data_IF_272432012696
#
_entry.id   IF_272432012696
#
_cell.length_a   1.000
_cell.length_b   1.000
_cell.length_c   1.000
_cell.angle_alpha   90.00
_cell.angle_beta   90.00
_cell.angle_gamma   90.00
#
_symmetry.space_group_name_H-M   'P 1'
#
loop_
_entity.id
_entity.type
_entity.pdbx_description
1 polymer ?
#
# COMPACT_ATOMS: atom_id res chain seq x y z
N UNK A 1 17.92 -42.75 10.21
CA UNK A 1 17.82 -42.64 8.70
C UNK A 1 16.49 -42.82 8.48
N UNK A 2 15.83 -42.17 7.95
CA UNK A 2 16.06 -40.66 6.70
C UNK A 2 14.61 -39.91 7.06
N UNK A 3 15.32 -38.82 7.45
CA UNK A 3 14.55 -37.74 7.66
C UNK A 3 13.55 -37.09 5.94
N UNK A 4 12.63 -37.28 5.93
CA UNK A 4 12.09 -36.71 4.22
C UNK A 4 11.46 -35.43 4.66
N UNK A 5 12.18 -34.47 3.86
CA UNK A 5 11.99 -33.04 4.21
C UNK A 5 10.74 -32.72 2.57
N UNK A 6 9.72 -31.99 2.70
CA UNK A 6 8.54 -31.84 1.69
C UNK A 6 8.74 -30.82 1.43
N UNK A 7 9.94 -30.39 0.76
CA UNK A 7 9.93 -29.21 0.30
C UNK A 7 9.75 -29.44 -1.29
N UNK A 8 8.94 -29.06 -1.95
CA UNK A 8 8.73 -28.32 -3.36
C UNK A 8 9.65 -28.26 -4.33
N UNK A 9 10.53 -29.04 -5.13
CA UNK A 9 11.35 -28.74 -5.74
C UNK A 9 11.08 -27.20 -6.74
N UNK A 10 11.49 -26.12 -6.68
CA UNK A 10 11.50 -25.25 -7.66
C UNK A 10 11.40 -23.71 -7.20
N UNK A 11 11.62 -23.21 -5.44
CA UNK A 11 11.48 -21.87 -5.26
C UNK A 11 13.40 -21.58 -4.85
N UNK A 12 13.06 -20.66 -6.04
CA UNK A 12 14.80 -19.75 -5.54
C UNK A 12 14.43 -18.87 -5.08
N UNK A 13 15.52 -18.93 -3.83
CA UNK A 13 15.35 -18.06 -2.93
C UNK A 13 15.74 -16.41 -3.46
N UNK A 14 16.19 -16.02 -4.46
CA UNK A 14 16.75 -15.04 -4.63
C UNK A 14 16.16 -14.39 -5.75
N UNK A 15 14.51 -14.54 -5.47
CA UNK A 15 13.82 -14.02 -6.41
C UNK A 15 12.25 -13.47 -5.91
N UNK A 16 12.67 -12.53 -4.67
CA UNK A 16 11.39 -11.57 -4.62
C UNK A 16 11.30 -10.25 -4.82
N UNK A 17 10.11 -10.30 -6.02
CA UNK A 17 10.00 -9.04 -6.99
C UNK A 17 9.38 -7.98 -6.18
N UNK A 18 9.50 -7.26 -5.85
CA UNK A 18 8.68 -6.16 -5.57
C UNK A 18 7.81 -5.80 -6.47
N UNK A 19 6.59 -5.46 -6.42
CA UNK A 19 5.39 -5.08 -7.09
C UNK A 19 5.56 -3.71 -7.30
N UNK A 20 4.47 -2.91 -8.35
CA UNK A 20 4.52 -1.82 -8.23
C UNK A 20 3.41 -1.21 -7.14
N UNK A 21 2.83 -0.27 -6.92
CA UNK A 21 1.66 0.02 -6.29
C UNK A 21 0.29 -0.08 -6.91
N UNK A 22 0.51 -0.21 -8.57
CA UNK A 22 -0.71 -0.34 -9.25
C UNK A 22 -1.26 -2.35 -9.35
N UNK A 23 -0.20 -3.05 -8.85
CA UNK A 23 -0.06 -3.90 -9.71
C UNK A 23 0.11 -5.10 -8.26
N UNK A 24 0.14 -4.53 -7.12
CA UNK A 24 0.36 -4.79 -5.52
C UNK A 24 -1.54 -4.83 -5.39
N UNK A 25 -1.94 -3.36 -5.65
CA UNK A 25 -3.42 -3.36 -5.44
C UNK A 25 -4.22 -4.38 -6.30
N UNK A 26 -4.15 -4.30 -7.53
CA UNK A 26 -4.68 -5.27 -8.51
C UNK A 26 -4.36 -6.94 -7.96
N UNK A 27 -3.41 -7.30 -7.24
CA UNK A 27 -3.53 -8.51 -6.86
C UNK A 27 -4.20 -8.62 -5.42
N UNK A 28 -3.74 -7.71 -4.38
CA UNK A 28 -4.59 -7.97 -3.41
C UNK A 28 -6.21 -8.03 -3.49
N UNK A 29 -6.73 -7.22 -4.72
CA UNK A 29 -7.87 -6.98 -4.94
C UNK A 29 -8.69 -8.41 -5.35
N UNK A 30 -7.95 -9.59 -6.03
CA UNK A 30 -8.56 -10.45 -6.34
C UNK A 30 -8.25 -11.86 -4.72
N UNK A 31 -7.59 -11.21 -3.74
CA UNK A 31 -7.91 -11.62 -2.50
C UNK A 31 -9.33 -10.72 -1.38
N UNK A 32 -10.26 -10.27 -2.14
CA UNK A 32 -11.12 -9.09 -1.80
C UNK A 32 -10.96 -8.45 -1.11
N UNK A 33 -9.73 -7.54 -1.21
CA UNK A 33 -8.96 -6.28 -0.26
C UNK A 33 -10.11 -5.40 -0.89
N UNK A 34 -10.47 -4.36 -0.08
CA UNK A 34 -11.13 -3.02 -1.36
C UNK A 34 -10.08 -1.97 -1.33
N UNK A 35 -10.03 -1.50 -2.57
CA UNK A 35 -8.95 -0.05 -2.47
C UNK A 35 -10.12 0.85 -3.32
N UNK A 36 -9.87 2.01 -3.29
CA UNK A 36 -10.40 3.37 -3.57
C UNK A 36 -10.24 3.52 -5.62
N UNK A 37 -11.15 3.72 -6.03
CA UNK A 37 -10.68 3.97 -7.66
C UNK A 37 -9.92 4.51 -8.04
N UNK A 38 -8.90 4.25 -8.65
CA UNK A 38 -7.53 5.02 -9.29
C UNK A 38 -7.42 4.83 -10.66
N UNK A 39 -6.47 5.49 -11.13
CA UNK A 39 -5.96 5.66 -13.05
C UNK A 39 -4.20 5.48 -12.92
N UNK A 40 -3.99 4.90 -13.92
CA UNK A 40 -3.05 4.95 -13.64
C UNK A 40 -2.34 5.28 -15.43
N UNK A 41 -1.95 6.57 -15.23
CA UNK A 41 -1.56 7.51 -16.84
C UNK A 41 -0.53 7.30 -16.95
N UNK A 42 -0.16 7.59 -18.08
CA UNK A 42 1.35 8.25 -18.80
C UNK A 42 1.17 8.88 -19.27
N UNK A 43 0.96 10.04 -19.22
CA UNK A 43 0.66 11.83 -19.79
C UNK A 43 -0.07 12.44 -19.06
N UNK A 44 0.06 13.85 -19.61
CA UNK A 44 -1.38 14.99 -19.38
C UNK A 44 -2.75 14.37 -19.91
N UNK A 45 -2.87 14.19 -21.06
CA UNK A 45 -4.17 14.03 -21.36
C UNK A 45 -4.82 12.93 -20.62
N UNK A 46 -4.65 11.45 -20.15
CA UNK A 46 -4.83 10.58 -19.35
C UNK A 46 -5.10 11.00 -17.87
N UNK A 47 -3.96 12.05 -17.37
CA UNK A 47 -4.23 12.82 -16.29
C UNK A 47 -5.73 13.61 -15.75
N UNK A 48 -6.05 14.37 -17.34
CA UNK A 48 -6.89 15.17 -17.02
C UNK A 48 -8.31 14.57 -16.95
N UNK A 49 -8.12 13.51 -18.09
CA UNK A 49 -9.45 12.46 -18.05
C UNK A 49 -9.81 11.21 -16.81
N UNK A 50 -8.65 11.25 -15.97
CA UNK A 50 -8.48 10.24 -14.58
C UNK A 50 -9.37 11.31 -13.54
N UNK A 51 -8.69 12.52 -13.63
CA UNK A 51 -9.27 13.92 -12.46
C UNK A 51 -10.63 14.14 -12.61
N UNK A 52 -11.39 14.23 -13.92
CA UNK A 52 -12.58 14.24 -14.22
C UNK A 52 -13.34 13.60 -13.78
N UNK A 53 -13.01 11.88 -14.44
CA UNK A 53 -13.14 10.78 -13.73
C UNK A 53 -13.52 10.64 -12.22
N UNK A 54 -12.77 10.99 -11.57
CA UNK A 54 -12.99 10.65 -10.47
C UNK A 54 -13.37 11.85 -9.34
N UNK A 55 -13.05 12.93 -9.93
CA UNK A 55 -13.28 14.15 -8.72
C UNK A 55 -12.39 14.59 -8.11
N UNK A 56 -12.16 16.00 -7.88
CA UNK A 56 -11.51 16.80 -7.08
C UNK A 56 -11.83 16.76 -5.64
N UNK A 57 -10.59 17.12 -4.76
CA UNK A 57 -8.88 16.47 -5.08
C UNK A 57 -8.86 15.47 -5.05
N UNK A 58 -7.37 15.33 -5.87
CA UNK A 58 -6.95 13.86 -6.11
C UNK A 58 -5.44 14.25 -5.74
N UNK A 59 -5.09 12.80 -5.47
CA UNK A 59 -3.37 12.81 -5.47
C UNK A 59 -2.88 12.32 -6.77
N UNK A 60 -1.82 12.87 -6.96
CA UNK A 60 -0.51 11.92 -7.86
C UNK A 60 0.41 11.58 -7.66
N UNK A 61 0.58 9.80 -7.98
CA UNK A 61 1.87 9.57 -7.61
C UNK A 61 2.61 8.58 -8.37
N UNK A 62 3.84 8.74 -8.62
CA UNK A 62 5.02 7.98 -9.38
C UNK A 62 4.43 7.21 -9.12
N UNK A 63 4.37 6.01 -9.80
CA UNK A 63 4.27 4.33 -10.04
C UNK A 63 4.96 3.82 -10.79
N UNK A 64 6.22 2.34 -10.17
CA UNK A 64 6.70 1.88 -11.10
C UNK A 64 7.48 0.92 -10.14
N UNK A 65 8.39 -0.22 -10.53
CA UNK A 65 7.82 -1.46 -9.86
C UNK A 65 9.58 -1.67 -8.98
N UNK A 66 10.20 -0.43 -9.48
CA UNK A 66 11.61 0.11 -8.07
C UNK A 66 11.19 1.21 -7.25
N UNK A 67 10.00 1.70 -7.21
CA UNK A 67 9.97 2.70 -6.56
C UNK A 67 8.70 2.15 -5.08
N UNK A 68 9.90 2.58 -4.43
CA UNK A 68 9.56 2.34 -2.89
C UNK A 68 10.01 3.71 -2.43
N UNK A 69 9.53 3.90 -1.10
CA UNK A 69 9.55 5.33 -0.07
C UNK A 69 9.08 6.52 -1.38
N UNK A 70 8.28 6.59 -1.92
CA UNK A 70 7.78 8.02 -2.40
C UNK A 70 7.94 9.00 -2.15
N UNK A 71 7.43 9.34 -0.90
CA UNK A 71 7.13 10.74 -0.24
C UNK A 71 8.86 11.21 0.21
N UNK A 72 9.86 10.51 0.64
CA UNK A 72 10.86 10.77 0.88
C UNK A 72 11.41 11.08 -0.86
N UNK A 73 11.26 10.81 -1.91
CA UNK A 73 11.83 11.44 -2.82
C UNK A 73 10.96 12.22 -3.86
N UNK A 74 10.06 12.80 -2.69
CA UNK A 74 9.10 13.67 -3.72
C UNK A 74 8.31 13.36 -4.87
N UNK A 75 8.32 12.37 -4.96
CA UNK A 75 7.29 11.52 -5.82
C UNK A 75 5.52 11.57 -5.37
N UNK A 76 4.93 12.36 -4.67
CA UNK A 76 3.54 12.49 -4.51
C UNK A 76 3.33 13.67 -4.51
N UNK A 77 1.93 14.38 -5.12
CA UNK A 77 1.76 15.58 -4.86
C UNK A 77 0.29 14.98 -4.72
N UNK A 78 -0.11 15.93 -3.30
CA UNK A 78 -1.62 15.83 -2.65
C UNK A 78 -2.09 16.77 -3.47
N UNK A 79 -3.63 17.16 -2.68
CA UNK A 79 -4.68 18.21 -2.49
C UNK A 79 -5.12 18.82 -3.86
N UNK A 80 -4.58 18.26 -5.31
CA UNK A 80 -4.65 18.49 -6.94
C UNK A 80 -6.34 18.83 -6.68
N UNK A 81 -6.23 19.88 -7.18
CA UNK A 81 -7.89 20.67 -7.70
C UNK A 81 -7.67 21.38 -8.60
N UNK A 82 -8.07 20.08 -9.71
CA UNK A 82 -8.16 20.91 -10.96
C UNK A 82 -7.88 19.95 -12.12
N UNK A 83 -8.29 19.39 -13.40
CA UNK A 83 -7.53 18.94 -14.30
C UNK A 83 -6.18 18.67 -14.44
N UNK A 84 -6.07 20.69 -14.71
CA UNK A 84 -4.94 21.16 -15.73
C UNK A 84 -3.83 20.97 -14.54
N UNK A 85 -3.66 21.28 -12.78
CA UNK A 85 -3.24 20.75 -11.90
C UNK A 85 -2.67 19.67 -11.60
N UNK A 86 -3.43 18.55 -12.21
CA UNK A 86 -3.52 16.86 -12.22
C UNK A 86 -2.53 16.35 -13.65
N UNK A 87 -2.45 17.16 -14.78
CA UNK A 87 -1.74 17.08 -16.00
C UNK A 87 -0.63 17.70 -15.71
N UNK A 88 -0.32 18.94 -14.83
CA UNK A 88 1.15 19.76 -14.43
C UNK A 88 1.48 18.84 -13.17
N UNK A 89 1.43 18.42 -12.71
CA UNK A 89 1.92 17.44 -11.42
C UNK A 89 2.32 15.96 -11.70
N UNK A 90 1.61 15.56 -13.21
CA UNK A 90 1.73 14.65 -14.27
C UNK A 90 3.14 14.28 -14.64
N UNK A 91 3.20 15.73 -15.37
CA UNK A 91 4.80 15.61 -15.92
C UNK A 91 5.91 15.74 -15.55
N UNK A 92 5.03 16.84 -14.09
CA UNK A 92 6.11 16.65 -13.23
C UNK A 92 7.01 15.05 -12.70
N UNK A 93 6.40 14.75 -12.44
CA UNK A 93 6.42 13.59 -11.31
C UNK A 93 6.62 12.32 -12.67
N UNK A 94 6.53 12.51 -13.93
CA UNK A 94 7.29 11.70 -15.43
C UNK A 94 8.61 12.29 -15.11
N UNK A 95 8.75 13.38 -14.95
CA UNK A 95 10.18 13.83 -15.45
C UNK A 95 11.29 13.66 -14.02
N UNK A 96 10.94 13.47 -13.17
CA UNK A 96 11.48 13.07 -12.48
C UNK A 96 12.02 11.41 -11.95
N UNK A 97 11.24 10.74 -13.26
CA UNK A 97 11.73 9.50 -12.90
C UNK A 97 13.21 9.17 -13.33
N UNK A 98 13.64 8.02 -12.91
CA UNK A 98 15.12 7.53 -13.16
C UNK A 98 15.22 5.94 -14.03
N UNK A 99 15.91 5.86 -14.54
CA UNK A 99 16.42 4.88 -15.34
C UNK A 99 15.72 2.90 -14.55
N UNK A 100 16.53 3.31 -13.29
CA UNK A 100 16.56 2.54 -12.37
C UNK A 100 14.91 1.77 -11.86
N UNK A 101 13.96 3.40 -11.76
CA UNK A 101 12.52 2.80 -11.58
C UNK A 101 12.00 1.98 -12.37
N UNK A 102 12.41 1.52 -13.56
CA UNK A 102 11.86 0.53 -14.34
C UNK A 102 10.63 1.39 -15.18
N UNK A 103 9.45 0.83 -15.88
CA UNK A 103 8.58 1.20 -16.47
C UNK A 103 8.17 1.88 -15.85
N UNK A 104 7.55 3.27 -15.46
CA UNK A 104 6.61 4.04 -14.82
C UNK A 104 5.43 4.43 -15.29
N UNK A 105 4.42 5.19 -14.60
CA UNK A 105 2.97 5.70 -14.68
C UNK A 105 3.26 6.51 -13.93
N UNK A 106 2.07 7.56 -13.31
CA UNK A 106 1.51 8.08 -12.59
C UNK A 106 0.04 7.51 -12.24
N UNK A 107 -0.12 6.62 -11.07
CA UNK A 107 -1.25 7.16 -10.68
C UNK A 107 -2.02 8.23 -9.70
N UNK A 108 -2.88 8.47 -10.20
CA UNK A 108 -4.06 9.34 -9.80
C UNK A 108 -5.15 8.40 -9.06
N UNK A 109 -5.68 9.03 -7.71
CA UNK A 109 -6.65 8.57 -7.15
C UNK A 109 -7.16 9.49 -6.00
N UNK A 110 -8.25 9.53 -5.48
CA UNK A 110 -9.12 10.36 -4.86
C UNK A 110 -8.57 10.27 -3.67
N UNK A 111 -8.19 11.61 -3.02
CA UNK A 111 -8.45 12.18 -1.45
C UNK A 111 -9.25 11.95 -0.57
N UNK A 112 -8.93 10.32 -0.06
CA UNK A 112 -9.50 9.90 0.75
C UNK A 112 -9.62 10.84 2.45
N UNK A 113 -10.67 10.86 3.23
CA UNK A 113 -10.34 10.93 4.84
C UNK A 113 -11.21 9.94 5.16
N UNK A 114 -10.49 9.61 6.72
CA UNK A 114 -10.91 8.21 7.18
C UNK A 114 -10.75 9.19 8.84
N UNK A 115 -10.94 8.46 10.20
CA UNK A 115 -10.55 9.24 11.24
C UNK A 115 -9.81 8.22 11.68
N UNK A 116 -9.31 6.86 11.07
CA UNK A 116 -8.56 5.98 11.87
C UNK A 116 -7.69 5.59 10.60
N UNK A 117 -6.16 5.03 10.75
CA UNK A 117 -5.69 4.17 10.21
C UNK A 117 -5.16 3.11 11.00
N UNK A 118 -5.30 2.37 9.90
CA UNK A 118 -4.44 1.13 10.46
C UNK A 118 -3.22 0.35 9.62
N UNK A 119 -2.64 -0.19 9.98
CA UNK A 119 -1.77 -1.00 9.14
C UNK A 119 -2.21 -2.90 9.24
N UNK A 120 -2.41 -3.54 8.19
CA UNK A 120 -1.77 -4.62 8.21
C UNK A 120 -0.47 -5.40 7.03
N UNK A 121 0.00 -5.78 7.50
CA UNK A 121 1.18 -6.74 7.03
C UNK A 121 1.37 -8.15 6.98
N UNK A 122 1.92 -9.08 6.29
CA UNK A 122 2.31 -10.26 6.09
C UNK A 122 4.08 -10.14 6.10
N UNK A 123 4.89 -11.13 6.62
CA UNK A 123 5.83 -11.23 6.45
C UNK A 123 6.59 -13.03 6.64
N UNK A 124 7.42 -13.16 6.63
CA UNK A 124 8.06 -14.53 7.12
C UNK A 124 9.44 -14.23 7.65
N UNK A 125 8.70 -14.85 8.99
CA UNK A 125 9.68 -15.02 10.05
C UNK A 125 10.83 -16.56 9.69
N UNK A 126 11.10 -15.98 10.65
CA UNK A 126 13.10 -16.96 9.77
C UNK A 126 12.78 -18.27 10.80
N UNK A 127 11.95 -18.47 12.00
CA UNK A 127 11.94 -19.70 12.98
C UNK A 127 10.42 -19.93 12.71
N UNK A 128 9.61 -18.88 12.67
CA UNK A 128 8.36 -19.31 13.53
C UNK A 128 7.36 -19.44 11.51
N UNK A 129 7.97 -19.08 10.47
CA UNK A 129 7.20 -19.43 9.50
C UNK A 129 6.48 -17.63 8.83
N UNK A 130 5.18 -17.92 8.34
CA UNK A 130 4.52 -16.67 8.32
C UNK A 130 3.72 -16.26 9.09
N UNK A 131 3.73 -14.62 9.11
CA UNK A 131 2.94 -14.02 10.24
C UNK A 131 2.44 -13.36 9.87
N UNK A 132 1.19 -12.65 10.67
CA UNK A 132 0.21 -11.62 10.08
C UNK A 132 0.71 -10.70 11.08
N UNK A 133 0.50 -9.63 10.95
CA UNK A 133 0.61 -8.22 11.80
C UNK A 133 -0.79 -7.24 11.51
N UNK A 134 -1.12 -7.00 12.89
CA UNK A 134 -1.91 -5.75 12.29
C UNK A 134 -1.71 -4.65 13.62
N UNK A 135 -1.99 -3.55 13.06
CA UNK A 135 -1.47 -2.14 14.09
C UNK A 135 -1.98 -0.89 13.58
N UNK A 136 -1.76 0.20 14.46
CA UNK A 136 -1.92 1.59 14.46
C UNK A 136 -1.30 1.81 13.16
N UNK A 137 -2.01 2.42 12.54
CA UNK A 137 -1.13 3.33 11.34
C UNK A 137 -1.05 5.06 11.25
N UNK A 138 -0.86 5.59 10.04
CA UNK A 138 -0.41 6.84 9.86
C UNK A 138 1.02 7.11 10.42
N UNK A 139 1.19 8.49 10.66
CA UNK A 139 2.53 9.01 10.51
C UNK A 139 3.09 9.39 12.31
N UNK A 140 2.24 8.39 13.26
CA UNK A 140 3.07 8.25 14.44
C UNK A 140 2.79 6.73 14.31
N UNK A 141 2.86 5.44 13.59
CA UNK A 141 2.62 4.52 13.75
C UNK A 141 4.12 3.72 14.48
N UNK A 142 5.38 3.93 13.88
CA UNK A 142 6.38 3.63 14.41
C UNK A 142 6.82 4.17 16.03
N UNK A 143 6.11 5.63 16.38
CA UNK A 143 6.29 6.01 17.69
C UNK A 143 5.27 5.46 18.33
N UNK A 144 3.96 4.96 18.16
CA UNK A 144 3.33 4.15 19.24
C UNK A 144 3.48 2.64 19.18
N UNK A 145 4.13 2.14 17.99
CA UNK A 145 4.59 0.72 18.30
C UNK A 145 3.38 -0.18 18.61
N UNK A 146 2.06 0.21 18.69
CA UNK A 146 1.12 -1.09 19.18
C UNK A 146 0.85 -1.73 17.98
N UNK A 147 1.14 -3.03 18.09
CA UNK A 147 1.10 -3.82 16.96
C UNK A 147 1.24 -5.18 17.56
N UNK A 148 -0.05 -5.74 16.99
CA UNK A 148 -0.29 -7.69 17.36
C UNK A 148 0.14 -8.56 16.11
N UNK A 149 0.65 -9.58 16.57
CA UNK A 149 1.48 -10.34 15.39
C UNK A 149 0.99 -11.77 16.26
N UNK A 150 0.06 -12.68 14.68
CA UNK A 150 0.04 -13.89 15.00
C UNK A 150 0.31 -15.22 13.65
N UNK A 151 0.85 -15.71 13.90
CA UNK A 151 1.26 -17.20 13.01
C UNK A 151 0.34 -17.50 12.18
N UNK A 152 0.46 -17.67 10.51
CA UNK A 152 -0.94 -18.05 9.57
C UNK A 152 -0.40 -19.29 9.63
N UNK A 153 -1.93 -19.85 9.41
CA UNK A 153 -3.11 -19.17 9.08
C UNK A 153 -3.73 -19.04 10.26
N UNK A 154 -4.96 -18.09 10.18
CA UNK A 154 -5.76 -17.21 11.20
C UNK A 154 -7.21 -17.85 11.37
N UNK A 155 -7.70 -17.74 11.81
CA UNK A 155 -9.08 -17.85 11.99
C UNK A 155 -9.58 -16.58 12.30
N UNK A 156 -11.23 -16.48 12.12
CA UNK A 156 -11.38 -15.25 12.29
C UNK A 156 -11.97 -14.74 13.80
N UNK A 157 -11.78 -15.72 14.91
CA UNK A 157 -11.57 -15.67 16.13
C UNK A 157 -10.01 -14.99 16.40
N UNK A 158 -8.88 -15.70 15.76
CA UNK A 158 -7.63 -15.28 16.07
C UNK A 158 -8.00 -13.48 15.47
N UNK A 159 -8.15 -12.98 14.35
CA UNK A 159 -8.06 -11.62 13.63
C UNK A 159 -9.17 -11.02 14.60
N UNK A 160 -10.35 -11.47 15.28
CA UNK A 160 -10.36 -10.64 16.04
C UNK A 160 -10.17 -10.20 17.39
N UNK A 161 -9.23 -11.29 17.89
CA UNK A 161 -8.53 -11.00 19.22
C UNK A 161 -7.45 -10.09 18.80
N UNK A 162 -7.18 -10.77 17.61
CA UNK A 162 -5.65 -9.55 17.10
C UNK A 162 -6.25 -7.63 17.27
N UNK A 163 -7.59 -7.61 16.96
CA UNK A 163 -7.88 -6.07 17.11
C UNK A 163 -7.96 -5.94 18.86
N UNK A 164 -8.51 -6.52 19.34
CA UNK A 164 -8.88 -6.09 21.01
C UNK A 164 -7.53 -6.23 21.74
N UNK A 165 -6.48 -6.95 21.06
CA UNK A 165 -5.14 -7.16 21.90
C UNK A 165 -4.29 -5.93 21.57
N UNK A 166 -5.02 -4.82 20.36
CA UNK A 166 -4.38 -3.36 20.16
C UNK A 166 -5.09 -2.23 21.58
N UNK A 167 -2.89 -1.69 22.23
CA UNK A 167 -3.54 -0.92 23.33
C UNK A 167 -4.50 0.24 23.34
N UNK A 168 -4.20 0.91 22.02
CA UNK A 168 -5.03 1.57 21.60
C UNK A 168 -6.22 1.53 21.33
N UNK A 169 -7.15 1.17 21.88
CA UNK A 169 -8.82 0.69 22.40
C UNK A 169 -9.36 1.55 21.92
N UNK A 170 -9.26 2.97 22.92
CA UNK A 170 -9.30 3.88 22.80
C UNK A 170 -9.44 4.59 21.49
N UNK A 171 -8.43 4.84 20.38
CA UNK A 171 -8.35 5.31 18.83
C UNK A 171 -9.35 3.99 17.98
N UNK A 172 -10.00 3.13 18.57
CA UNK A 172 -11.18 2.39 17.82
C UNK A 172 -12.37 2.40 18.36
N UNK A 173 -12.79 2.56 19.64
CA UNK A 173 -14.00 2.97 20.07
C UNK A 173 -14.08 4.54 19.59
N UNK A 174 -15.49 5.09 20.46
CA UNK A 174 -15.93 6.30 20.05
C UNK A 174 -14.73 7.29 21.02
N UNK A 175 -14.59 8.41 20.11
CA UNK A 175 -13.26 9.58 20.25
C UNK A 175 -13.67 10.51 19.89
N UNK A 176 -13.88 11.71 20.59
CA UNK A 176 -13.91 12.92 20.28
C UNK A 176 -12.52 13.63 19.02
N UNK A 177 -12.87 13.90 18.06
CA UNK A 177 -11.55 14.17 16.91
C UNK A 177 -12.13 14.07 16.26
#
# INVERSE_FOLDING_TARGET
MSQVDPRPPGADPARTRTLSESDSKELLARFGIPFAPEHLVTDAAGARAAADALGVPVAAKLCGTNIAHKSERGLVRLGLSGSDAVAAATDELLAAARPDDGATGVLIAPMLRGHRELIAGIATDEQFGPTVLLGIGGVLAEAVADVTVRLVPISRIDAEEMIDDLRSQALLGEFRG
#
